data_IF_036571867288
#
_entry.id   IF_036571867288
#
_cell.length_a   1.000
_cell.length_b   1.000
_cell.length_c   1.000
_cell.angle_alpha   90.00
_cell.angle_beta   90.00
_cell.angle_gamma   90.00
#
_symmetry.space_group_name_H-M   'P 1'
#
loop_
_entity.id
_entity.type
_entity.pdbx_description
1 polymer ?
#
# COMPACT_ATOMS: atom_id res chain seq x y z
N UNK A 1 -17.69 -0.31 6.14
CA UNK A 1 -17.08 0.95 6.14
C UNK A 1 -18.05 1.43 5.34
N UNK A 2 -18.61 3.05 5.55
CA UNK A 2 -19.56 3.67 4.59
C UNK A 2 -18.65 4.82 3.86
N UNK A 3 -19.11 4.95 2.35
CA UNK A 3 -18.70 5.13 1.23
C UNK A 3 -17.43 6.60 1.26
N UNK A 4 -17.72 7.53 2.33
CA UNK A 4 -17.37 8.62 2.40
C UNK A 4 -15.73 8.15 3.17
N UNK A 5 -15.69 7.15 3.87
CA UNK A 5 -15.01 6.53 4.89
C UNK A 5 -13.91 5.88 3.81
N UNK A 6 -14.58 5.11 2.72
CA UNK A 6 -13.69 4.39 1.85
C UNK A 6 -13.31 5.00 0.63
N UNK A 7 -13.50 6.38 0.06
CA UNK A 7 -13.09 7.51 -0.67
C UNK A 7 -11.64 7.70 0.19
N UNK A 8 -12.16 8.68 1.78
CA UNK A 8 -10.69 9.11 2.35
C UNK A 8 -10.06 7.78 2.09
N UNK A 9 -9.81 6.76 2.24
CA UNK A 9 -9.05 5.62 2.61
C UNK A 9 -8.28 5.70 1.28
N UNK A 10 -9.04 5.12 -0.12
CA UNK A 10 -8.28 5.21 -1.21
C UNK A 10 -7.37 6.48 -1.46
N UNK A 11 -7.98 8.02 -1.24
CA UNK A 11 -7.06 8.80 -1.49
C UNK A 11 -6.05 8.45 -0.43
N UNK A 12 -6.03 8.57 0.86
CA UNK A 12 -4.79 8.59 1.44
C UNK A 12 -3.64 7.50 1.14
N UNK A 13 -4.10 6.62 0.52
CA UNK A 13 -3.29 5.40 0.57
C UNK A 13 -3.04 5.68 -1.12
N UNK A 14 -3.80 6.35 -1.96
CA UNK A 14 -3.17 6.65 -3.23
C UNK A 14 -1.81 7.57 -3.37
N UNK A 15 -2.19 8.79 -2.38
CA UNK A 15 -1.22 9.65 -1.79
C UNK A 15 0.45 9.13 -1.38
N UNK A 16 -0.35 8.01 -0.20
CA UNK A 16 1.54 7.13 0.01
C UNK A 16 2.07 6.95 -1.01
N UNK A 17 1.39 6.06 -2.39
CA UNK A 17 1.55 4.95 -3.40
C UNK A 17 2.10 6.25 -4.26
N UNK A 18 1.52 7.59 -5.00
CA UNK A 18 2.12 8.42 -5.25
C UNK A 18 3.73 8.71 -4.91
N UNK A 19 3.60 9.75 -3.53
CA UNK A 19 4.96 9.78 -2.76
C UNK A 19 5.82 8.78 -2.90
N UNK A 20 5.61 7.56 -2.58
CA UNK A 20 6.59 6.48 -2.86
C UNK A 20 6.84 6.46 -4.55
N UNK A 21 6.38 6.51 -4.84
CA UNK A 21 6.97 6.80 -6.64
C UNK A 21 8.10 7.74 -7.22
N UNK A 22 7.15 8.62 -6.75
CA UNK A 22 8.12 10.02 -6.35
C UNK A 22 9.55 10.16 -5.92
N UNK A 23 9.56 9.30 -4.95
CA UNK A 23 10.68 8.90 -4.47
C UNK A 23 11.81 7.91 -5.01
N UNK A 24 11.01 6.75 -5.37
CA UNK A 24 11.88 5.94 -6.07
C UNK A 24 12.40 5.77 -7.77
N UNK A 25 11.27 6.59 -8.44
CA UNK A 25 11.11 6.74 -9.59
C UNK A 25 10.59 5.38 -10.13
N UNK A 26 10.44 5.75 -11.57
CA UNK A 26 10.21 4.33 -12.56
C UNK A 26 9.12 4.75 -13.67
N UNK A 27 8.71 3.77 -14.11
CA UNK A 27 7.62 3.90 -15.40
C UNK A 27 5.81 3.91 -14.87
N UNK A 28 5.26 4.23 -15.64
CA UNK A 28 3.70 4.38 -15.16
C UNK A 28 3.17 3.19 -14.54
N UNK A 29 3.81 1.95 -15.16
CA UNK A 29 3.17 0.50 -15.11
C UNK A 29 3.83 0.65 -13.29
N UNK A 30 4.88 1.14 -12.76
CA UNK A 30 5.60 0.86 -11.41
C UNK A 30 4.31 1.68 -10.56
N UNK A 31 3.74 3.35 -11.41
CA UNK A 31 3.01 3.87 -10.73
C UNK A 31 1.77 3.03 -10.02
N UNK A 32 1.12 2.22 -11.03
CA UNK A 32 -0.32 1.68 -10.91
C UNK A 32 0.06 0.35 -9.75
N UNK A 33 1.22 -0.34 -9.74
CA UNK A 33 2.02 -1.15 -9.02
C UNK A 33 1.60 -0.95 -7.47
N UNK A 34 2.52 0.52 -7.42
CA UNK A 34 2.28 1.18 -6.15
C UNK A 34 1.03 1.64 -5.49
N UNK A 35 0.14 2.23 -6.41
CA UNK A 35 -1.11 2.46 -5.64
C UNK A 35 -1.81 1.23 -5.28
N UNK A 36 -1.59 -0.23 -6.23
CA UNK A 36 -2.52 -1.43 -6.04
C UNK A 36 -1.38 -1.75 -4.26
N UNK A 37 -0.30 -2.03 -4.29
CA UNK A 37 0.39 -2.31 -3.36
C UNK A 37 0.11 -1.29 -1.80
N UNK A 38 0.32 -0.31 -2.37
CA UNK A 38 -0.29 0.75 -1.32
C UNK A 38 -1.88 0.72 -0.59
N UNK A 39 -2.73 0.47 -1.48
CA UNK A 39 -4.36 0.72 -1.09
C UNK A 39 -4.15 -1.24 -0.34
N UNK A 40 -3.71 -2.37 -0.84
CA UNK A 40 -4.07 -3.37 -0.28
C UNK A 40 -3.25 -3.45 1.25
N UNK A 41 -1.95 -2.74 1.71
CA UNK A 41 -0.92 -2.58 2.68
C UNK A 41 -2.21 -1.69 3.95
N UNK A 42 -2.68 -0.35 3.69
CA UNK A 42 -3.91 -0.04 4.02
C UNK A 42 -5.11 -0.53 4.49
N UNK A 43 -5.46 -1.23 3.51
CA UNK A 43 -6.84 -2.25 3.66
C UNK A 43 -6.60 -3.32 4.53
N UNK A 44 -5.82 -3.99 4.64
CA UNK A 44 -4.89 -5.25 5.28
C UNK A 44 -4.59 -4.52 6.84
N UNK A 45 -4.09 -3.35 7.05
CA UNK A 45 -3.93 -3.05 8.10
C UNK A 45 -5.13 -2.45 9.11
N UNK A 46 -6.23 -2.23 8.46
CA UNK A 46 -7.64 -1.50 8.88
C UNK A 46 -8.16 -2.99 8.95
N UNK A 47 -8.48 -4.39 8.73
CA UNK A 47 -8.73 -5.11 8.63
C UNK A 47 -8.06 -6.12 10.50
N UNK A 48 -6.42 -6.31 10.28
CA UNK A 48 -5.50 -6.66 11.35
C UNK A 48 -5.84 -5.69 12.51
N UNK A 49 -5.99 -4.36 12.36
CA UNK A 49 -5.89 -3.52 13.70
C UNK A 49 -7.07 -3.45 14.43
N UNK A 50 -8.35 -3.76 13.83
CA UNK A 50 -10.10 -4.31 14.06
C UNK A 50 -9.91 -5.61 14.95
N UNK A 51 -8.90 -6.65 14.18
CA UNK A 51 -8.60 -7.79 14.90
C UNK A 51 -8.37 -8.09 15.99
N UNK A 52 -7.08 -7.31 16.32
CA UNK A 52 -6.04 -7.18 16.99
C UNK A 52 -6.45 -6.60 18.27
N UNK A 53 -7.51 -5.34 18.04
CA UNK A 53 -7.70 -4.39 18.84
C UNK A 53 -6.62 -3.44 18.80
N UNK A 54 -5.65 -3.16 17.95
CA UNK A 54 -4.91 -2.25 17.87
C UNK A 54 -5.33 -0.40 17.29
N UNK A 55 -4.98 0.54 17.62
CA UNK A 55 -5.32 1.16 17.56
C UNK A 55 -4.50 2.27 17.16
N UNK A 56 -3.95 3.21 16.23
CA UNK A 56 -2.83 4.20 16.26
C UNK A 56 -3.44 5.44 15.05
N UNK A 57 -3.20 6.53 15.45
CA UNK A 57 -3.83 7.77 15.37
C UNK A 57 -4.78 7.30 14.38
N UNK A 58 -6.52 7.14 15.32
CA UNK A 58 -7.38 7.06 14.29
C UNK A 58 -8.11 8.36 14.13
N UNK A 59 -8.62 8.70 12.62
CA UNK A 59 -9.85 9.69 12.39
C UNK A 59 -11.09 9.13 11.53
N UNK A 60 -11.64 8.93 12.60
CA UNK A 60 -12.80 8.55 13.07
C UNK A 60 -13.16 7.59 12.38
N UNK A 61 -13.64 6.61 11.56
CA UNK A 61 -13.51 5.09 11.29
C UNK A 61 -12.49 4.52 10.84
N UNK A 62 -10.87 5.25 10.34
CA UNK A 62 -10.02 5.14 9.77
C UNK A 62 -8.86 4.98 10.89
N UNK A 63 -7.83 3.64 11.28
CA UNK A 63 -6.49 3.42 11.93
C UNK A 63 -5.55 4.52 10.95
N UNK A 64 -5.80 5.58 10.81
CA UNK A 64 -4.67 6.03 9.43
C UNK A 64 -2.88 6.10 9.94
N UNK A 65 -2.53 5.95 10.88
CA UNK A 65 -1.37 5.35 11.75
C UNK A 65 -1.17 4.54 10.87
N UNK A 66 -1.88 3.02 11.05
CA UNK A 66 -1.77 1.62 10.84
C UNK A 66 -1.81 1.49 9.66
N UNK A 67 -2.76 1.95 8.81
CA UNK A 67 -3.21 2.21 7.48
C UNK A 67 -1.24 2.65 6.60
N UNK A 68 -1.06 3.60 7.03
CA UNK A 68 0.33 4.43 6.70
C UNK A 68 1.22 3.02 6.87
N UNK A 69 1.27 2.85 8.02
CA UNK A 69 2.39 1.58 8.38
C UNK A 69 2.43 0.36 7.59
N UNK A 70 0.84 0.02 6.94
CA UNK A 70 0.70 -1.14 6.28
C UNK A 70 0.70 -0.85 5.22
N UNK A 71 0.97 0.65 4.36
CA UNK A 71 0.79 0.96 2.95
C UNK A 71 2.55 0.85 2.95
N UNK A 72 3.37 1.87 3.71
CA UNK A 72 4.51 1.04 3.22
C UNK A 72 4.86 0.05 3.44
N UNK A 73 4.96 -1.20 4.22
CA UNK A 73 5.40 -2.57 4.30
C UNK A 73 4.90 -2.76 2.94
N UNK A 74 3.56 -2.96 2.58
CA UNK A 74 3.49 -3.76 1.36
C UNK A 74 4.17 -3.10 -0.28
N UNK A 75 4.63 -1.73 -0.18
CA UNK A 75 4.80 -1.07 -0.96
C UNK A 75 6.48 -1.63 -0.53
N UNK A 76 7.21 -1.40 0.21
CA UNK A 76 8.48 -2.16 0.35
C UNK A 76 8.55 -3.41 -0.28
N UNK A 77 7.53 -4.16 -0.04
CA UNK A 77 7.35 -5.78 -0.36
C UNK A 77 7.24 -5.94 -1.66
N UNK A 78 6.63 -4.90 -2.64
CA UNK A 78 5.98 -5.31 -4.02
C UNK A 78 7.33 -4.65 -4.99
N UNK A 79 7.72 -3.51 -4.02
CA UNK A 79 9.44 -2.95 -4.93
C UNK A 79 9.73 -4.30 -4.64
N UNK A 80 10.30 -4.49 -3.53
CA UNK A 80 11.03 -6.12 -3.44
C UNK A 80 10.81 -7.20 -4.58
N UNK A 81 9.59 -7.47 -4.96
CA UNK A 81 9.18 -8.04 -5.62
C UNK A 81 9.32 -8.00 -7.22
N UNK A 82 9.01 -6.70 -7.63
CA UNK A 82 9.08 -6.43 -9.06
C UNK A 82 11.05 -6.53 -9.60
N UNK A 83 11.59 -6.24 -8.44
CA UNK A 83 13.18 -6.65 -8.41
C UNK A 83 13.61 -8.32 -9.01
N UNK A 84 12.78 -9.04 -8.85
CA UNK A 84 13.02 -10.52 -8.91
C UNK A 84 12.81 -10.88 -10.07
N UNK A 85 14.00 -10.53 -11.00
CA UNK A 85 13.72 -11.29 -12.81
C UNK A 85 13.70 -13.10 -12.59
N UNK A 86 12.83 -13.01 -13.22
CA UNK A 86 12.38 -14.34 -13.47
C UNK A 86 14.44 -15.36 -14.81
N UNK A 87 14.95 -16.57 -13.65
CA UNK A 87 15.95 -16.63 -13.98
C UNK A 87 15.76 -17.76 -15.41
N UNK A 88 15.66 -16.73 -16.63
CA UNK A 88 15.37 -17.63 -17.87
C UNK A 88 16.65 -18.19 -18.10
N UNK A 89 17.21 -19.38 -17.87
CA UNK A 89 17.62 -20.21 -18.55
C UNK A 89 16.90 -21.11 -19.42
N UNK A 90 16.32 -20.01 -20.54
CA UNK A 90 16.22 -20.70 -21.72
C UNK A 90 16.96 -21.02 -22.41
N UNK A 91 17.61 -22.11 -22.11
CA UNK A 91 18.52 -23.05 -22.86
C UNK A 91 18.26 -23.25 -24.44
N UNK A 92 19.16 -22.81 -25.26
CA UNK A 92 19.23 -23.12 -26.61
C UNK A 92 18.34 -24.49 -26.74
#
# INVERSE_FOLDING_TARGET
MTLPTLSLALLISFLIGAAYHFLRGGNGWKLILYFGMSALGFGAAQWLGRWLGWSMYRFGALEVGLGVIGSLLFLMFGEWLSRIEPNDKSGV
#
